data_IF_423345400945
#
_entry.id   IF_423345400945
#
_cell.length_a   1.000
_cell.length_b   1.000
_cell.length_c   1.000
_cell.angle_alpha   90.00
_cell.angle_beta   90.00
_cell.angle_gamma   90.00
#
_symmetry.space_group_name_H-M   'P 1'
#
loop_
_entity.id
_entity.type
_entity.pdbx_description
1 polymer ?
#
# COMPACT_ATOMS: atom_id res chain seq x y z
N UNK A 1 6.59 53.77 -38.10
CA UNK A 1 5.83 53.27 -36.85
C UNK A 1 5.26 51.98 -36.71
N UNK A 2 6.15 50.81 -36.63
CA UNK A 2 5.46 49.19 -36.84
C UNK A 2 6.29 48.92 -35.39
N UNK A 3 5.58 48.48 -34.29
CA UNK A 3 6.00 47.72 -33.24
C UNK A 3 6.15 46.37 -33.87
N UNK A 4 6.85 45.68 -34.28
CA UNK A 4 7.20 44.13 -33.80
C UNK A 4 6.67 43.81 -32.23
N UNK A 5 5.63 43.13 -32.05
CA UNK A 5 5.78 42.34 -30.33
C UNK A 5 6.30 40.73 -30.93
N UNK A 6 7.11 40.30 -29.83
CA UNK A 6 7.79 39.20 -30.01
C UNK A 6 7.26 38.57 -28.50
N UNK A 7 6.56 37.39 -28.71
CA UNK A 7 5.99 36.72 -27.41
C UNK A 7 7.40 35.86 -27.05
N UNK A 8 7.66 36.39 -25.72
CA UNK A 8 8.28 35.06 -25.25
C UNK A 8 7.41 34.32 -24.80
N UNK A 9 7.53 33.12 -24.90
CA UNK A 9 6.92 31.79 -24.67
C UNK A 9 7.85 30.99 -23.40
N UNK A 10 7.62 31.60 -22.31
CA UNK A 10 8.61 31.20 -20.83
C UNK A 10 7.86 29.53 -20.96
N UNK A 11 8.74 28.55 -21.27
CA UNK A 11 8.50 26.89 -20.60
C UNK A 11 8.21 27.25 -19.25
N UNK A 12 6.99 27.05 -18.39
CA UNK A 12 7.86 26.50 -16.87
C UNK A 12 7.60 25.05 -17.07
N UNK A 13 8.99 25.32 -16.78
CA UNK A 13 9.35 23.92 -16.00
C UNK A 13 8.45 22.95 -15.09
N UNK A 14 7.51 21.99 -15.52
CA UNK A 14 6.62 21.15 -14.88
C UNK A 14 7.14 19.97 -13.87
N UNK A 15 7.32 20.73 -12.74
CA UNK A 15 8.41 19.46 -11.77
C UNK A 15 7.54 17.75 -12.08
N UNK A 16 8.56 16.99 -12.45
CA UNK A 16 8.09 15.46 -13.06
C UNK A 16 8.19 15.06 -11.40
N UNK A 17 6.30 15.15 -11.29
CA UNK A 17 5.84 14.38 -9.68
C UNK A 17 4.77 13.68 -10.30
N UNK A 18 5.00 12.86 -11.08
CA UNK A 18 3.85 11.93 -10.82
C UNK A 18 3.91 10.35 -10.17
N UNK A 19 3.25 10.70 -9.25
CA UNK A 19 2.50 10.56 -8.13
C UNK A 19 1.04 9.72 -8.70
N UNK A 20 0.88 8.21 -8.88
CA UNK A 20 0.04 7.62 -9.45
C UNK A 20 -1.30 7.68 -8.22
N UNK A 21 -1.99 8.74 -7.78
CA UNK A 21 -2.68 8.39 -7.33
C UNK A 21 -4.40 7.80 -7.67
N UNK A 22 -4.30 6.94 -8.44
CA UNK A 22 -5.22 6.90 -9.40
C UNK A 22 -5.81 4.90 -8.89
N UNK A 23 -5.67 4.25 -8.19
CA UNK A 23 -5.71 3.29 -8.13
C UNK A 23 -7.38 2.41 -7.95
N UNK A 24 -8.15 3.09 -7.40
CA UNK A 24 -9.29 2.63 -7.04
C UNK A 24 -10.48 3.83 -7.05
N UNK A 25 -10.06 5.02 -7.59
CA UNK A 25 -10.76 6.03 -7.75
C UNK A 25 -11.51 6.06 -9.33
N UNK A 26 -11.22 5.27 -10.20
CA UNK A 26 -11.21 5.77 -11.70
C UNK A 26 -11.74 4.37 -12.23
N UNK A 27 -12.80 3.42 -11.69
CA UNK A 27 -13.40 2.32 -12.09
C UNK A 27 -14.27 1.94 -11.68
N UNK A 28 -14.99 2.45 -12.72
CA UNK A 28 -16.80 2.58 -12.37
C UNK A 28 -16.70 1.07 -13.57
N UNK A 29 -16.88 -0.41 -13.32
CA UNK A 29 -16.90 -1.73 -14.09
C UNK A 29 -17.16 -1.26 -15.08
N UNK A 30 -16.29 -1.22 -15.81
CA UNK A 30 -15.75 -1.34 -17.45
C UNK A 30 -14.31 -1.62 -17.53
N UNK A 31 -14.36 -3.21 -18.68
CA UNK A 31 -13.56 -3.67 -19.20
C UNK A 31 -12.25 -2.95 -19.46
N UNK A 32 -11.33 -2.98 -18.22
CA UNK A 32 -10.01 -1.66 -19.46
C UNK A 32 -9.41 -2.53 -20.04
N UNK A 33 -9.29 -2.55 -21.26
CA UNK A 33 -8.29 -3.34 -22.03
C UNK A 33 -7.05 -2.70 -21.79
N UNK A 34 -6.28 -3.70 -21.41
CA UNK A 34 -4.91 -3.55 -20.88
C UNK A 34 -4.02 -3.30 -22.28
N UNK A 35 -4.00 -2.22 -22.74
CA UNK A 35 -3.33 -1.72 -24.23
C UNK A 35 -2.77 -1.25 -23.81
N UNK A 36 -1.27 -1.78 -22.87
CA UNK A 36 0.37 -1.07 -22.74
C UNK A 36 0.24 -0.38 -21.42
N UNK A 37 0.88 -0.68 -20.70
CA UNK A 37 1.91 -0.61 -19.78
C UNK A 37 1.43 -0.22 -18.45
N UNK A 38 1.62 -1.16 -17.15
CA UNK A 38 1.95 -0.52 -16.27
C UNK A 38 0.80 -1.22 -14.90
N UNK A 39 0.07 -2.01 -15.18
CA UNK A 39 -1.23 -2.51 -13.96
C UNK A 39 -1.17 -3.72 -14.81
N UNK A 40 -1.18 -4.43 -13.62
CA UNK A 40 -1.67 -5.96 -13.83
C UNK A 40 -3.27 -6.32 -12.85
N UNK A 41 -3.87 -7.35 -12.61
CA UNK A 41 -4.74 -7.91 -11.55
C UNK A 41 -5.04 -9.22 -11.69
N UNK A 42 -5.68 -9.58 -10.24
CA UNK A 42 -5.83 -10.97 -10.30
C UNK A 42 -7.78 -11.15 -9.54
N UNK A 43 -8.26 -12.37 -9.85
CA UNK A 43 -9.47 -12.49 -9.14
C UNK A 43 -10.56 -11.19 -8.53
N UNK A 44 -10.66 -10.67 -9.21
CA UNK A 44 -11.76 -9.33 -9.20
C UNK A 44 -11.63 -8.51 -8.03
N UNK A 45 -11.00 -7.46 -7.83
CA UNK A 45 -10.94 -6.79 -6.79
C UNK A 45 -12.19 -6.37 -6.93
N UNK A 46 -12.62 -5.58 -5.63
CA UNK A 46 -14.22 -5.14 -6.24
C UNK A 46 -14.07 -3.22 -5.49
N UNK A 47 -14.84 -2.37 -6.04
CA UNK A 47 -14.30 -0.92 -5.93
C UNK A 47 -15.95 -0.79 -5.45
N UNK A 48 -15.40 0.06 -4.23
CA UNK A 48 -16.60 0.11 -3.46
C UNK A 48 -16.74 1.25 -2.61
N UNK A 49 -17.91 2.24 -2.80
CA UNK A 49 -18.10 3.26 -2.11
C UNK A 49 -17.98 3.04 0.02
N UNK A 50 -18.43 1.55 0.39
CA UNK A 50 -17.76 1.48 1.39
C UNK A 50 -16.14 1.40 1.81
N UNK A 51 -15.47 0.89 1.03
CA UNK A 51 -14.47 0.68 1.26
C UNK A 51 -13.27 1.58 0.96
N UNK A 52 -13.79 3.04 1.09
CA UNK A 52 -13.09 4.14 1.29
C UNK A 52 -12.46 4.52 2.73
N UNK A 53 -11.35 5.31 2.07
CA UNK A 53 -10.10 5.94 3.58
C UNK A 53 -10.65 7.02 3.05
N UNK A 54 -10.78 7.42 1.91
CA UNK A 54 -10.26 9.13 1.07
C UNK A 54 -11.26 9.40 -0.19
N UNK A 55 -11.84 10.09 -0.47
CA UNK A 55 -12.92 10.59 -1.44
C UNK A 55 -14.33 9.67 -1.35
N UNK A 56 -14.41 8.86 -2.81
CA UNK A 56 -15.85 8.15 -2.96
C UNK A 56 -15.63 6.95 -2.96
N UNK A 57 -14.59 5.83 -3.24
CA UNK A 57 -14.15 4.34 -3.14
C UNK A 57 -13.39 4.26 -2.75
N UNK A 58 -12.81 3.12 -2.30
CA UNK A 58 -11.76 2.38 -1.86
C UNK A 58 -11.75 1.02 -2.46
N UNK A 59 -10.64 -0.23 -2.41
CA UNK A 59 -10.60 -1.31 -3.12
C UNK A 59 -11.08 -2.52 -2.25
N UNK A 60 -11.98 -3.54 -2.08
CA UNK A 60 -11.85 -4.28 -1.25
C UNK A 60 -11.87 -5.71 -1.89
N UNK A 61 -10.67 -6.34 -1.03
CA UNK A 61 -10.15 -8.28 -1.40
C UNK A 61 -10.48 -8.80 -0.52
N UNK A 62 -11.43 -9.55 -1.65
CA UNK A 62 -11.94 -11.10 -0.16
C UNK A 62 -11.03 -11.99 -0.08
N UNK A 63 -11.08 -12.46 1.09
CA UNK A 63 -10.62 -13.62 1.77
C UNK A 63 -11.41 -14.40 2.54
N UNK A 64 -10.82 -16.02 1.76
CA UNK A 64 -11.58 -17.16 2.78
C UNK A 64 -11.54 -17.79 1.33
N UNK A 65 -11.19 -17.96 0.32
CA UNK A 65 -10.60 -19.23 -0.46
C UNK A 65 -9.09 -19.11 -1.01
N UNK A 66 -8.82 -20.03 -2.56
CA UNK A 66 -7.08 -20.00 -2.88
C UNK A 66 -6.97 -19.21 -3.99
N UNK A 67 -8.53 -18.34 -3.77
CA UNK A 67 -7.62 -17.21 -5.40
C UNK A 67 -6.88 -15.96 -4.84
N UNK A 68 -5.79 -15.56 -5.59
CA UNK A 68 -5.25 -14.42 -5.42
C UNK A 68 -5.96 -13.40 -6.08
N UNK A 69 -6.34 -12.04 -5.26
CA UNK A 69 -6.80 -11.06 -6.11
C UNK A 69 -6.06 -9.82 -5.49
N UNK A 70 -5.46 -9.09 -6.40
CA UNK A 70 -4.83 -7.80 -6.42
C UNK A 70 -4.53 -7.40 -6.99
N UNK A 71 -4.25 -5.78 -7.19
CA UNK A 71 -3.67 -4.90 -8.26
C UNK A 71 -2.11 -4.58 -8.28
N UNK A 72 -1.70 -4.67 -9.17
CA UNK A 72 -0.28 -4.72 -9.46
C UNK A 72 0.40 -3.75 -10.61
N UNK A 73 1.62 -3.23 -10.57
CA UNK A 73 2.13 -2.29 -11.31
C UNK A 73 3.51 -2.89 -11.60
N UNK A 74 3.58 -2.52 -13.43
CA UNK A 74 4.75 -2.89 -13.89
C UNK A 74 5.40 -2.06 -14.81
N UNK A 75 4.98 -0.49 -14.25
CA UNK A 75 5.41 0.59 -15.21
C UNK A 75 7.11 0.57 -15.06
N UNK A 76 7.46 0.19 -13.73
CA UNK A 76 9.17 0.07 -13.48
C UNK A 76 9.54 -1.19 -13.26
N UNK A 77 10.57 -1.58 -13.98
CA UNK A 77 11.49 -2.79 -13.54
C UNK A 77 13.19 -2.68 -12.73
N UNK A 78 13.66 -3.70 -12.83
CA UNK A 78 14.83 -4.28 -11.74
C UNK A 78 14.86 -2.59 -10.67
N UNK A 79 13.77 -2.35 -9.89
CA UNK A 79 13.82 -1.62 -8.86
C UNK A 79 14.83 -2.24 -7.67
N UNK A 80 15.92 -1.61 -7.17
CA UNK A 80 16.42 -1.35 -6.21
C UNK A 80 16.21 -1.44 -4.92
N UNK A 81 14.86 0.11 -4.76
CA UNK A 81 13.66 0.24 -3.99
C UNK A 81 13.24 1.38 -3.79
N UNK A 82 11.89 0.68 -3.12
CA UNK A 82 10.45 1.19 -3.36
C UNK A 82 10.28 1.30 -1.80
N UNK A 83 9.34 2.91 -2.21
CA UNK A 83 8.63 3.21 -0.75
C UNK A 83 7.22 3.35 -1.04
N UNK A 84 6.41 2.64 -0.37
CA UNK A 84 5.27 2.76 -0.42
C UNK A 84 3.91 3.12 0.49
N UNK A 85 2.80 3.72 0.27
CA UNK A 85 1.74 4.21 1.44
C UNK A 85 0.77 3.44 0.85
N UNK A 86 -0.52 3.12 1.76
CA UNK A 86 -1.91 3.03 1.41
C UNK A 86 -2.58 2.61 3.03
N UNK A 87 -3.39 3.34 2.90
CA UNK A 87 -4.17 2.96 3.75
C UNK A 87 -5.40 1.97 3.78
N UNK A 88 -5.15 1.08 5.06
CA UNK A 88 -5.73 -0.36 5.22
C UNK A 88 -6.80 -0.51 6.42
N UNK A 89 -7.90 -1.21 6.13
CA UNK A 89 -8.77 -1.80 7.13
C UNK A 89 -9.08 -3.38 7.29
N UNK A 90 -8.81 -3.94 8.15
CA UNK A 90 -9.23 -5.36 8.59
C UNK A 90 -10.13 -5.60 9.64
N UNK A 91 -11.55 -4.73 9.97
CA UNK A 91 -12.02 -4.86 10.53
C UNK A 91 -13.27 -6.22 10.83
N UNK A 92 -13.22 -6.42 9.13
CA UNK A 92 -13.89 -7.80 8.97
C UNK A 92 -13.02 -8.96 8.95
N UNK A 93 -11.49 -8.71 8.89
CA UNK A 93 -10.75 -9.65 8.54
C UNK A 93 -11.02 -10.94 10.00
N UNK A 94 -10.86 -12.05 9.63
CA UNK A 94 -10.60 -13.18 10.43
C UNK A 94 -9.60 -14.00 10.54
N UNK A 95 -8.25 -14.34 10.70
CA UNK A 95 -7.66 -15.14 10.82
C UNK A 95 -7.38 -15.95 12.31
N UNK A 96 -7.17 -17.53 11.68
CA UNK A 96 -7.08 -18.07 12.85
C UNK A 96 -5.57 -18.16 13.33
N UNK A 97 -4.97 -18.48 14.76
CA UNK A 97 -3.74 -18.63 15.12
C UNK A 97 -3.01 -19.06 14.21
N UNK A 98 -1.22 -18.28 13.68
CA UNK A 98 -0.54 -18.79 12.30
C UNK A 98 -0.88 -18.32 11.36
N UNK A 99 -1.75 -18.33 10.95
CA UNK A 99 -2.70 -18.57 9.55
C UNK A 99 -2.03 -16.85 9.17
N UNK A 100 -1.86 -16.21 8.20
CA UNK A 100 -1.24 -15.43 6.85
C UNK A 100 -1.73 -15.26 6.04
N UNK A 101 -1.93 -14.01 5.85
CA UNK A 101 -2.00 -13.69 4.08
C UNK A 101 -1.26 -12.26 4.01
N UNK A 102 -0.43 -12.97 2.35
CA UNK A 102 0.26 -11.36 1.91
C UNK A 102 -0.96 -10.48 1.58
N UNK A 103 -0.42 -8.88 2.28
CA UNK A 103 -1.27 -7.29 1.45
C UNK A 103 -0.63 -6.97 0.59
N UNK A 104 0.45 -6.99 0.79
CA UNK A 104 1.40 -6.12 -0.18
C UNK A 104 2.83 -7.07 -0.65
N UNK A 105 3.31 -6.88 -1.95
CA UNK A 105 4.50 -7.84 -2.06
C UNK A 105 5.42 -6.98 -3.42
N UNK A 106 6.65 -6.94 -3.38
CA UNK A 106 7.56 -7.09 -4.79
C UNK A 106 8.16 -8.01 -5.04
N UNK A 107 7.67 -8.29 -6.43
CA UNK A 107 8.03 -9.40 -7.23
C UNK A 107 8.66 -9.39 -8.64
N UNK A 108 9.57 -10.28 -8.57
CA UNK A 108 10.36 -10.55 -10.19
C UNK A 108 9.56 -11.02 -11.64
N UNK A 109 10.13 -10.46 -12.39
CA UNK A 109 8.97 -10.80 -13.57
C UNK A 109 8.68 -12.76 -13.79
N UNK A 110 8.77 -13.59 -13.09
CA UNK A 110 8.45 -15.01 -12.65
C UNK A 110 7.37 -14.73 -11.89
N UNK A 111 7.45 -13.81 -10.85
CA UNK A 111 6.29 -13.89 -10.08
C UNK A 111 6.53 -14.11 -8.55
N UNK A 112 8.14 -14.42 -8.44
CA UNK A 112 8.67 -14.66 -7.35
C UNK A 112 8.86 -13.64 -6.12
N UNK A 113 8.19 -13.55 -5.02
CA UNK A 113 8.16 -12.86 -4.10
C UNK A 113 9.78 -12.58 -3.88
N UNK A 114 10.24 -11.30 -3.84
CA UNK A 114 11.38 -10.61 -3.45
C UNK A 114 11.46 -10.08 -1.96
N UNK A 115 9.92 -9.03 -1.82
CA UNK A 115 9.62 -9.17 -0.36
C UNK A 115 8.38 -9.29 -0.02
N UNK A 116 7.77 -9.39 1.17
CA UNK A 116 5.73 -9.19 1.39
C UNK A 116 5.92 -8.69 2.79
N UNK A 117 4.86 -8.31 2.50
CA UNK A 117 4.11 -7.24 4.05
C UNK A 117 3.06 -8.37 4.26
N UNK A 118 2.90 -9.26 5.34
CA UNK A 118 1.77 -9.73 5.56
C UNK A 118 1.09 -9.78 6.82
N UNK A 119 -0.14 -10.05 6.54
CA UNK A 119 -1.01 -10.03 8.03
C UNK A 119 -1.05 -11.68 8.64
N UNK A 120 -0.68 -11.73 9.72
CA UNK A 120 -0.77 -12.85 10.81
C UNK A 120 -1.79 -13.08 11.80
N UNK A 121 -2.60 -13.59 12.03
CA UNK A 121 -3.45 -14.04 12.67
C UNK A 121 -2.57 -14.82 14.25
N UNK A 122 -3.44 -14.19 15.81
CA UNK A 122 -2.06 -14.56 16.60
C UNK A 122 -3.46 -14.75 17.98
N UNK A 123 -2.98 -14.83 18.91
CA UNK A 123 -4.28 -15.04 20.29
C UNK A 123 -4.37 -13.77 20.65
N UNK A 124 -3.70 -12.63 20.38
CA UNK A 124 -3.92 -10.96 21.26
C UNK A 124 -4.57 -10.75 19.67
N UNK A 125 -4.87 -10.91 18.20
CA UNK A 125 -5.52 -10.16 17.44
C UNK A 125 -4.68 -10.32 16.00
N UNK A 126 -4.28 -9.65 14.93
CA UNK A 126 -3.82 -9.70 13.77
C UNK A 126 -2.28 -8.90 14.01
N UNK A 127 -1.28 -9.42 13.13
CA UNK A 127 -0.56 -9.26 13.67
C UNK A 127 0.39 -8.34 12.01
N UNK A 128 1.42 -7.61 12.40
CA UNK A 128 2.20 -7.14 11.01
C UNK A 128 3.52 -8.02 10.74
N UNK A 129 3.72 -8.47 9.61
CA UNK A 129 4.41 -9.28 9.55
C UNK A 129 5.24 -9.38 7.95
N UNK A 130 7.04 -8.49 8.04
CA UNK A 130 7.59 -8.16 6.78
C UNK A 130 8.58 -10.00 6.75
N UNK A 131 9.01 -9.90 5.84
CA UNK A 131 9.53 -10.86 4.52
C UNK A 131 10.23 -10.51 3.52
N UNK A 132 11.80 -11.00 3.34
CA UNK A 132 12.69 -10.27 2.25
C UNK A 132 13.32 -11.36 1.77
N UNK A 133 13.22 -11.52 0.85
CA UNK A 133 14.11 -12.82 -0.08
C UNK A 133 15.92 -12.27 -0.27
N UNK A 134 16.91 -13.07 0.36
CA UNK A 134 17.96 -12.86 0.25
C UNK A 134 18.88 -13.51 -0.68
N UNK A 135 19.90 -13.10 -1.14
CA UNK A 135 20.75 -13.80 -1.70
C UNK A 135 20.97 -15.30 -2.10
N UNK A 136 20.79 -16.33 -0.85
CA UNK A 136 20.97 -17.76 -1.10
C UNK A 136 19.36 -17.92 -1.22
N UNK A 137 18.55 -17.39 -1.75
CA UNK A 137 16.98 -18.03 -1.93
C UNK A 137 16.44 -17.86 -0.62
N UNK A 138 16.73 -17.91 0.32
CA UNK A 138 16.22 -18.17 2.14
C UNK A 138 15.22 -16.57 1.80
N UNK A 139 14.73 -16.58 2.87
CA UNK A 139 13.61 -15.32 3.64
C UNK A 139 13.82 -15.40 4.81
N UNK A 140 14.52 -13.80 5.39
CA UNK A 140 14.33 -12.82 6.30
C UNK A 140 12.84 -12.91 6.81
N UNK A 141 12.68 -13.06 8.16
CA UNK A 141 11.42 -12.58 8.99
C UNK A 141 11.95 -11.84 9.82
N UNK A 142 11.16 -10.83 9.47
CA UNK A 142 10.94 -9.98 11.20
C UNK A 142 10.34 -10.30 12.53
N UNK A 143 11.22 -10.41 13.82
CA UNK A 143 10.61 -10.86 14.56
C UNK A 143 9.99 -9.79 15.50
N UNK A 144 9.25 -10.60 16.74
CA UNK A 144 8.22 -9.28 17.49
C UNK A 144 7.31 -8.28 16.57
N UNK A 145 6.87 -9.46 16.07
CA UNK A 145 5.79 -8.58 15.13
C UNK A 145 4.33 -8.21 16.17
N UNK A 146 4.32 -6.74 15.78
CA UNK A 146 3.64 -5.49 16.03
C UNK A 146 2.05 -5.61 15.69
N UNK A 147 1.15 -6.02 17.03
CA UNK A 147 -0.09 -5.97 16.67
C UNK A 147 -0.76 -4.77 15.47
N UNK A 148 -1.50 -5.31 14.52
CA UNK A 148 -2.49 -4.23 13.68
C UNK A 148 -3.67 -4.08 14.02
N UNK A 149 -3.99 -2.42 14.25
CA UNK A 149 -5.48 -2.20 14.97
C UNK A 149 -6.28 -2.84 12.98
N UNK A 150 -7.69 -3.07 13.79
CA UNK A 150 -8.47 -3.25 12.40
C UNK A 150 -8.99 -2.38 12.09
N UNK A 151 -9.33 -1.41 12.73
CA UNK A 151 -9.55 0.08 11.98
C UNK A 151 -8.69 0.76 10.76
N UNK A 152 -8.89 1.46 10.43
CA UNK A 152 -8.09 2.00 9.23
C UNK A 152 -6.52 2.73 9.44
N UNK A 153 -5.70 2.23 8.82
CA UNK A 153 -4.44 2.60 9.62
C UNK A 153 -3.51 2.75 8.20
N UNK A 154 -3.10 3.98 8.42
CA UNK A 154 -1.62 3.87 7.37
C UNK A 154 -0.25 2.98 7.31
N UNK A 155 -0.55 2.48 6.41
CA UNK A 155 0.93 1.24 6.42
C UNK A 155 2.00 1.74 5.49
N UNK A 156 3.01 2.53 6.09
CA UNK A 156 4.30 2.75 5.18
C UNK A 156 4.98 1.75 4.83
N UNK A 157 5.53 1.11 3.77
CA UNK A 157 6.75 0.31 3.47
C UNK A 157 8.16 0.42 3.10
N UNK A 158 9.09 0.23 3.68
CA UNK A 158 10.37 0.99 2.11
C UNK A 158 11.08 -0.23 2.57
N UNK A 159 11.31 -0.89 1.33
CA UNK A 159 12.40 -1.84 1.26
C UNK A 159 13.32 -1.22 0.24
N UNK A 160 14.76 -1.66 0.35
CA UNK A 160 16.22 -1.88 -0.52
C UNK A 160 16.85 -2.52 -0.43
N UNK A 161 17.25 -3.21 -1.81
CA UNK A 161 18.05 -4.22 -1.73
C UNK A 161 19.61 -3.81 -1.78
N UNK A 162 20.57 -4.41 -1.16
CA UNK A 162 22.17 -4.60 -1.13
C UNK A 162 22.51 -5.58 -0.81
N UNK A 163 23.71 -5.45 -0.56
CA UNK A 163 24.91 -6.33 0.19
C UNK A 163 25.39 -5.93 1.91
N UNK A 164 24.82 -6.21 2.52
CA UNK A 164 25.20 -6.62 4.04
C UNK A 164 24.66 -4.97 4.36
N UNK A 165 23.54 -4.10 3.43
CA UNK A 165 22.94 -3.08 4.09
C UNK A 165 21.84 -2.81 3.25
N UNK A 166 21.20 -4.03 2.47
CA UNK A 166 19.85 -4.21 2.68
C UNK A 166 18.58 -3.91 3.63
N UNK A 167 17.30 -3.07 3.67
CA UNK A 167 16.74 -3.29 4.60
C UNK A 167 15.49 -3.26 3.86
N UNK A 168 14.40 -3.87 4.98
CA UNK A 168 12.90 -3.62 4.63
C UNK A 168 12.27 -3.27 6.07
N UNK A 169 11.13 -1.68 6.45
CA UNK A 169 11.02 -1.44 7.19
C UNK A 169 9.50 -1.06 7.17
N UNK A 170 8.48 -1.09 7.92
CA UNK A 170 7.42 -0.95 8.19
C UNK A 170 7.07 0.26 8.97
N UNK A 171 5.89 1.21 8.93
CA UNK A 171 5.83 2.37 10.18
C UNK A 171 4.49 2.63 9.73
N UNK A 172 3.18 2.07 10.98
CA UNK A 172 1.84 2.33 11.25
C UNK A 172 1.63 3.68 11.57
N UNK A 173 0.53 4.32 10.80
CA UNK A 173 0.23 5.94 11.34
C UNK A 173 1.66 6.40 11.55
N UNK A 174 2.75 6.92 10.60
CA UNK A 174 3.90 7.32 10.48
C UNK A 174 4.76 6.67 11.52
N UNK A 175 4.73 5.86 12.71
CA UNK A 175 5.87 5.22 13.49
C UNK A 175 6.56 4.33 13.12
N UNK A 176 7.69 3.98 12.92
CA UNK A 176 8.23 2.90 12.36
C UNK A 176 8.04 1.45 13.46
N UNK A 177 7.30 0.78 13.03
CA UNK A 177 6.94 -0.71 14.26
C UNK A 177 7.82 -1.94 14.02
N UNK A 178 8.34 -1.64 12.66
CA UNK A 178 9.66 -3.34 12.14
C UNK A 178 10.40 -2.93 11.71
N UNK A 179 10.92 -3.11 11.45
CA UNK A 179 12.29 -3.25 10.46
C UNK A 179 13.03 -4.94 10.47
N UNK A 180 13.37 -4.96 9.04
CA UNK A 180 15.10 -6.04 8.73
C UNK A 180 15.86 -5.03 8.48
N UNK A 181 16.57 -5.44 8.85
CA UNK A 181 18.41 -4.62 8.80
C UNK A 181 19.33 -5.81 8.06
N UNK A 182 20.46 -4.83 7.30
CA UNK A 182 21.67 -5.48 7.45
C UNK A 182 21.79 -7.07 6.46
N UNK A 183 20.52 -6.97 5.27
CA UNK A 183 20.04 -7.77 3.97
C UNK A 183 21.18 -7.94 3.34
N UNK A 184 21.32 -9.18 3.09
CA UNK A 184 22.02 -9.24 1.44
C UNK A 184 21.18 -9.62 0.51
N UNK A 185 20.84 -9.11 0.02
CA UNK A 185 19.70 -8.91 -0.82
C UNK A 185 19.80 -8.17 -2.02
N UNK A 186 21.04 -7.99 -2.73
CA UNK A 186 21.71 -7.38 -3.90
C UNK A 186 21.21 -8.23 -5.13
N UNK A 187 20.78 -9.58 -5.28
CA UNK A 187 20.18 -9.95 -6.34
C UNK A 187 18.90 -9.65 -6.34
N UNK A 188 18.10 -9.34 -5.45
CA UNK A 188 16.29 -9.54 -5.52
C UNK A 188 15.63 -8.29 -5.97
N UNK A 189 16.34 -8.18 -7.16
CA UNK A 189 15.38 -6.83 -7.79
C UNK A 189 13.74 -6.82 -8.34
N UNK A 190 12.99 -6.05 -7.94
CA UNK A 190 11.32 -6.15 -7.90
C UNK A 190 11.13 -5.09 -9.76
N UNK A 191 10.43 -5.96 -10.74
CA UNK A 191 9.69 -6.07 -11.56
C UNK A 191 8.40 -5.53 -11.72
N UNK A 192 7.09 -5.91 -10.56
CA UNK A 192 6.21 -5.94 -10.03
C UNK A 192 6.06 -5.74 -8.88
N UNK A 193 5.23 -4.83 -8.31
CA UNK A 193 5.00 -4.77 -6.92
C UNK A 193 2.58 -5.20 -6.94
N UNK A 194 2.74 -5.53 -6.04
CA UNK A 194 0.69 -5.88 -6.12
C UNK A 194 0.35 -5.71 -4.73
N UNK A 195 -0.47 -5.38 -4.35
CA UNK A 195 -1.60 -4.88 -3.25
C UNK A 195 -2.65 -5.69 -3.03
N UNK A 196 -3.19 -6.51 -2.54
CA UNK A 196 -4.37 -7.17 -1.80
C UNK A 196 -4.20 -8.49 -1.23
N UNK A 197 -4.51 -9.22 -1.54
CA UNK A 197 -4.78 -10.53 -0.81
C UNK A 197 -3.94 -11.69 -2.03
N UNK A 198 -2.54 -12.12 -1.36
CA UNK A 198 -2.12 -13.13 -2.61
C UNK A 198 -1.64 -14.39 -1.67
N UNK A 199 -2.18 -14.82 -0.67
CA UNK A 199 -1.64 -15.95 -0.74
C UNK A 199 -2.82 -16.88 -0.27
N UNK A 200 -3.04 -18.19 -0.37
CA UNK A 200 -4.45 -18.93 0.48
C UNK A 200 -4.85 -18.35 2.00
N UNK A 201 -6.24 -18.25 1.86
CA UNK A 201 -6.57 -18.11 3.52
C UNK A 201 -7.08 -19.78 3.88
N UNK A 202 -6.18 -20.77 4.62
CA UNK A 202 -6.75 -22.05 5.17
C UNK A 202 -8.40 -21.74 5.60
N UNK A 203 -8.88 -22.74 5.72
CA UNK A 203 -10.14 -23.36 6.08
C UNK A 203 -10.28 -22.83 7.70
N UNK A 204 -11.60 -21.99 7.73
CA UNK A 204 -12.21 -21.11 8.76
C UNK A 204 -11.50 -19.36 8.77
N UNK A 205 -10.56 -19.11 8.38
CA UNK A 205 -10.04 -18.14 7.92
C UNK A 205 -10.87 -17.32 6.67
N UNK A 206 -11.11 -16.12 6.86
CA UNK A 206 -12.06 -15.18 5.54
C UNK A 206 -12.31 -13.76 5.96
N UNK A 207 -12.70 -13.15 5.36
CA UNK A 207 -13.69 -11.90 5.21
C UNK A 207 -12.75 -10.47 4.49
N UNK A 208 -12.81 -9.65 4.89
CA UNK A 208 -12.10 -8.43 3.87
C UNK A 208 -10.72 -7.86 4.07
N UNK A 209 -10.02 -7.41 2.90
CA UNK A 209 -9.29 -6.51 3.44
C UNK A 209 -9.48 -5.11 2.43
N UNK A 210 -9.42 -4.25 3.43
CA UNK A 210 -9.59 -3.10 2.63
C UNK A 210 -8.83 -1.80 2.57
N UNK A 211 -8.27 -1.58 1.19
CA UNK A 211 -7.37 -0.50 1.29
C UNK A 211 -7.41 0.76 -0.16
N UNK A 212 -6.78 1.90 0.47
CA UNK A 212 -7.45 3.08 -0.47
C UNK A 212 -5.93 4.00 -0.36
N UNK A 213 -5.84 4.75 -0.82
CA UNK A 213 -5.03 6.28 -1.33
C UNK A 213 -3.43 5.56 -1.36
N UNK A 214 -3.29 4.75 -2.48
CA UNK A 214 -1.99 4.14 -2.83
C UNK A 214 -1.12 5.07 -3.45
N UNK A 215 -0.20 5.14 -2.85
CA UNK A 215 1.21 5.79 -3.66
C UNK A 215 2.59 5.21 -3.36
N UNK A 216 3.15 5.16 -4.56
CA UNK A 216 4.45 4.51 -4.20
C UNK A 216 5.25 5.84 -5.13
N UNK A 217 6.85 5.43 -4.76
CA UNK A 217 7.94 6.19 -4.58
C UNK A 217 8.90 5.02 -4.55
N UNK A 218 10.34 5.93 -5.64
CA UNK A 218 11.60 4.90 -5.94
C UNK A 218 12.61 5.50 -4.66
N UNK A 219 12.40 6.86 -4.48
CA UNK A 219 13.54 7.94 -3.90
C UNK A 219 12.36 8.42 -2.82
N UNK A 220 12.96 8.54 -1.39
CA UNK A 220 12.08 9.77 -0.43
C UNK A 220 10.89 8.10 0.12
N UNK A 221 10.91 8.48 1.38
CA UNK A 221 9.64 8.80 2.32
C UNK A 221 8.29 9.36 1.85
N UNK A 222 7.25 8.45 1.53
CA UNK A 222 5.78 9.36 1.05
C UNK A 222 5.36 9.99 2.15
N UNK A 223 5.51 9.59 3.56
CA UNK A 223 4.75 9.91 4.70
C UNK A 223 3.32 10.07 4.77
N UNK A 224 2.93 10.37 5.58
CA UNK A 224 0.95 10.26 5.74
C UNK A 224 0.41 11.36 5.16
N UNK A 225 -0.87 10.71 4.36
CA UNK A 225 -1.95 11.71 3.73
C UNK A 225 -2.28 12.95 4.67
N UNK A 226 -2.02 13.91 4.38
CA UNK A 226 -2.93 15.34 4.65
C UNK A 226 -4.12 15.12 4.62
N UNK A 227 -5.16 15.59 5.67
CA UNK A 227 -6.66 15.41 5.40
C UNK A 227 -7.26 16.87 6.08
N UNK A 228 -7.88 17.30 5.21
CA UNK A 228 -8.20 18.62 5.26
C UNK A 228 -9.73 19.04 6.54
N UNK A 229 -9.66 19.46 7.30
CA UNK A 229 -10.98 20.04 8.36
C UNK A 229 -12.51 19.60 7.28
N UNK A 230 -12.52 19.77 6.58
CA UNK A 230 -13.78 19.28 6.10
C UNK A 230 -13.55 17.87 5.61
N UNK A 231 -12.95 16.99 4.66
CA UNK A 231 -12.56 15.65 4.36
C UNK A 231 -12.83 15.16 5.80
N UNK A 232 -12.50 15.78 6.91
CA UNK A 232 -12.73 15.04 8.44
C UNK A 232 -14.10 15.09 8.75
N UNK A 233 -15.20 16.09 8.56
CA UNK A 233 -15.90 16.30 8.96
C UNK A 233 -16.94 15.66 7.82
N UNK A 234 -16.68 15.43 6.59
CA UNK A 234 -17.67 14.58 5.99
C UNK A 234 -17.41 13.25 6.15
N UNK A 235 -16.30 12.46 6.53
CA UNK A 235 -16.23 10.85 7.07
C UNK A 235 -16.42 11.26 8.12
N UNK A 236 -16.87 11.74 9.47
CA UNK A 236 -18.02 11.37 10.60
C UNK A 236 -18.88 11.70 10.08
N UNK A 237 -19.65 12.05 9.42
CA UNK A 237 -20.57 12.29 8.86
C UNK A 237 -21.73 10.98 8.26
N UNK A 238 -20.78 10.45 7.14
CA UNK A 238 -21.22 8.90 6.58
C UNK A 238 -21.10 7.56 7.73
N UNK A 239 -20.36 7.81 8.82
CA UNK A 239 -19.79 7.09 9.48
C UNK A 239 -19.83 6.72 11.30
N UNK A 240 -21.23 7.12 11.79
CA UNK A 240 -21.32 7.23 13.13
C UNK A 240 -20.88 6.46 13.93
N UNK A 241 -20.97 4.89 13.93
CA UNK A 241 -20.85 3.65 14.25
C UNK A 241 -19.27 3.14 14.63
N UNK A 242 -18.76 4.19 13.40
CA UNK A 242 -16.91 2.83 13.12
C UNK A 242 -15.97 4.57 14.43
N UNK A 243 -16.24 3.91 15.82
CA UNK A 243 -15.50 4.44 17.11
C UNK A 243 -14.46 5.71 16.57
N UNK A 244 -15.12 7.10 16.66
CA UNK A 244 -14.54 8.22 16.78
C UNK A 244 -13.03 8.40 16.73
N UNK A 245 -13.08 7.66 18.56
CA UNK A 245 -11.80 8.16 19.52
C UNK A 245 -10.04 6.69 18.76
N UNK A 246 -10.55 6.04 17.90
CA UNK A 246 -9.96 5.32 17.34
C UNK A 246 -9.37 6.41 15.89
N UNK A 247 -9.85 6.67 15.37
CA UNK A 247 -9.14 7.63 14.38
C UNK A 247 -8.64 8.88 14.83
N UNK A 248 -8.81 9.24 15.69
CA UNK A 248 -8.11 10.72 16.55
C UNK A 248 -6.58 10.20 16.82
N UNK A 249 -6.03 8.76 17.14
CA UNK A 249 -4.99 8.77 16.41
C UNK A 249 -4.21 8.74 15.34
N UNK A 250 -4.83 8.82 14.25
CA UNK A 250 -4.74 9.91 12.72
C UNK A 250 -4.37 11.04 13.01
N UNK A 251 -4.63 11.62 13.76
CA UNK A 251 -5.01 13.55 13.99
C UNK A 251 -3.52 14.21 14.29
N UNK A 252 -2.55 13.54 14.57
CA UNK A 252 -1.27 14.20 15.39
C UNK A 252 -0.53 15.30 13.63
N UNK A 253 -1.50 15.03 12.60
CA UNK A 253 -0.67 15.86 11.33
C UNK A 253 -1.93 16.38 11.35
N UNK A 254 -2.21 17.60 11.61
CA UNK A 254 -2.75 18.59 10.60
C UNK A 254 -2.12 19.04 9.89
N UNK A 255 -2.37 19.31 8.52
CA UNK A 255 -2.01 19.96 7.72
C UNK A 255 -1.44 21.41 8.22
N UNK A 256 -0.51 22.36 7.93
CA UNK A 256 -0.27 23.54 8.12
C UNK A 256 -1.71 24.13 7.59
N UNK A 257 -1.98 24.97 7.90
CA UNK A 257 -2.87 25.67 7.38
C UNK A 257 -2.71 26.66 6.48
N UNK A 258 -3.54 26.27 5.12
CA UNK A 258 -2.58 27.62 3.75
C UNK A 258 -3.09 28.75 4.06
N UNK A 259 -2.32 29.14 4.41
CA UNK A 259 -2.69 31.10 4.41
C UNK A 259 -2.73 31.61 3.44
#
# INVERSE_FOLDING_TARGET
MWKASRSRHGLKAVPRGSGFSAWCHKVPLMLLVALGWGISFAGEPLVLEDARFKGNFGCRFTVGDSVNRFVGDNSRQDLSSLSVRFYVQLADLNLGNGSTIVIFSGVDTAGEAQFMAQVRGSAEGLELVLRARLDDDNFAESTGAPLIDTGWQALNLEWTAADGTGSFRAMLNGTEVQALADLTNSATLIDIYRMGKMSEAGAGNGGFVEMDDFSSRTVSTIGLLCLTPTELNGFYADWPDRNILRHINLLGFQCPEEE
#
